data_IF_160096534040
#
_entry.id   IF_160096534040
#
_cell.length_a   1.000
_cell.length_b   1.000
_cell.length_c   1.000
_cell.angle_alpha   90.00
_cell.angle_beta   90.00
_cell.angle_gamma   90.00
#
_symmetry.space_group_name_H-M   'P 1'
#
loop_
_entity.id
_entity.type
_entity.pdbx_description
1 polymer ?
#
# COMPACT_ATOMS: atom_id res chain seq x y z
N UNK A 1 6.09 13.81 -39.27
CA UNK A 1 5.95 12.38 -38.81
C UNK A 1 6.29 11.77 -37.29
N UNK A 2 7.53 12.59 -37.08
CA UNK A 2 8.39 12.43 -36.17
C UNK A 2 7.71 13.13 -34.72
N UNK A 3 6.70 14.01 -34.56
CA UNK A 3 5.43 14.58 -33.85
C UNK A 3 4.74 12.98 -33.47
N UNK A 4 4.29 12.83 -34.40
CA UNK A 4 2.91 11.97 -34.55
C UNK A 4 3.77 10.61 -33.82
N UNK A 5 4.83 10.02 -34.03
CA UNK A 5 5.24 8.67 -33.31
C UNK A 5 5.82 9.16 -31.87
N UNK A 6 6.04 10.14 -31.50
CA UNK A 6 6.52 10.74 -30.04
C UNK A 6 5.18 10.58 -29.53
N UNK A 7 3.64 11.31 -29.96
CA UNK A 7 2.47 11.24 -29.27
C UNK A 7 2.09 9.94 -29.37
N UNK A 8 2.47 9.30 -29.94
CA UNK A 8 1.51 7.44 -29.91
C UNK A 8 2.37 6.47 -29.22
N UNK A 9 3.75 7.16 -29.06
CA UNK A 9 4.27 6.34 -27.60
C UNK A 9 4.10 7.12 -26.31
N UNK A 10 3.87 8.44 -26.35
CA UNK A 10 3.28 8.76 -24.83
C UNK A 10 2.20 8.36 -24.96
N UNK A 11 1.31 8.29 -25.67
CA UNK A 11 -0.31 7.93 -25.44
C UNK A 11 0.14 6.44 -25.15
N UNK A 12 0.33 5.52 -25.89
CA UNK A 12 0.41 3.81 -25.75
C UNK A 12 1.32 3.62 -24.31
N UNK A 13 2.06 4.46 -23.84
CA UNK A 13 3.59 4.01 -22.94
C UNK A 13 2.59 4.14 -21.60
N UNK A 14 1.55 5.21 -21.69
CA UNK A 14 0.49 6.21 -20.38
C UNK A 14 -1.02 5.10 -20.36
N UNK A 15 -1.00 4.41 -21.66
CA UNK A 15 -2.07 3.57 -21.07
C UNK A 15 -1.43 2.32 -20.41
N UNK A 16 -0.65 1.41 -20.97
CA UNK A 16 0.46 0.51 -20.25
C UNK A 16 0.59 0.80 -19.17
N UNK A 17 1.19 1.80 -18.71
CA UNK A 17 1.35 2.40 -17.58
C UNK A 17 0.35 2.90 -16.84
N UNK A 18 -0.94 2.68 -16.80
CA UNK A 18 -2.36 3.20 -16.26
C UNK A 18 -2.72 1.40 -15.61
N UNK A 19 -2.38 0.49 -16.74
CA UNK A 19 -2.72 -0.67 -16.14
C UNK A 19 -2.06 -1.60 -15.44
N UNK A 20 -0.88 -0.72 -15.33
CA UNK A 20 0.17 -1.71 -14.56
C UNK A 20 -0.03 -0.60 -13.20
N UNK A 21 -0.28 0.17 -13.22
CA UNK A 21 -0.63 0.67 -12.07
C UNK A 21 -2.14 0.35 -11.08
N UNK A 22 -2.69 0.10 -11.84
CA UNK A 22 -4.11 -0.16 -11.58
C UNK A 22 -4.17 -1.92 -11.12
N UNK A 23 -3.19 -2.58 -11.57
CA UNK A 23 -2.43 -3.90 -10.98
C UNK A 23 -1.93 -3.98 -9.73
N UNK A 24 -0.84 -3.40 -9.91
CA UNK A 24 -0.12 -2.75 -8.74
C UNK A 24 -0.68 -2.75 -7.61
N UNK A 25 -1.54 -1.67 -8.04
CA UNK A 25 -2.60 -0.92 -6.79
C UNK A 25 -3.28 -2.47 -5.96
N UNK A 26 -3.93 -2.84 -6.70
CA UNK A 26 -4.95 -4.03 -6.15
C UNK A 26 -3.85 -5.06 -5.43
N UNK A 27 -2.62 -5.60 -5.96
CA UNK A 27 -1.86 -6.39 -5.38
C UNK A 27 -1.40 -5.68 -3.92
N UNK A 28 -0.72 -4.61 -4.07
CA UNK A 28 -0.73 -3.70 -3.26
C UNK A 28 -1.76 -3.55 -1.49
N UNK A 29 -3.07 -3.59 -2.79
CA UNK A 29 -4.03 -3.52 -1.14
C UNK A 29 -3.79 -4.51 -1.10
N UNK A 30 -4.12 -6.12 -1.54
CA UNK A 30 -4.40 -7.40 -1.31
C UNK A 30 -3.29 -7.85 -0.09
N UNK A 31 -1.74 -7.35 -0.42
CA UNK A 31 -0.67 -7.30 0.73
C UNK A 31 -0.79 -6.81 1.88
N UNK A 32 -1.26 -5.42 1.97
CA UNK A 32 -1.56 -4.77 2.94
C UNK A 32 -3.01 -5.66 3.52
N UNK A 33 -4.02 -6.01 3.65
CA UNK A 33 -5.09 -7.03 3.90
C UNK A 33 -4.64 -7.82 4.41
N UNK A 34 -3.63 -9.09 4.02
CA UNK A 34 -2.92 -9.91 4.53
C UNK A 34 -2.08 -9.70 5.95
N UNK A 35 -1.43 -8.40 5.57
CA UNK A 35 -0.84 -7.97 6.79
C UNK A 35 -1.77 -7.42 8.39
N UNK A 36 -2.94 -7.63 7.64
CA UNK A 36 -4.24 -7.59 8.81
C UNK A 36 -4.50 -5.92 9.04
N UNK A 37 -4.26 -5.12 7.82
CA UNK A 37 -5.23 -3.59 7.34
C UNK A 37 -6.58 -4.61 6.85
N UNK A 38 -7.35 -4.14 7.92
CA UNK A 38 -9.07 -4.05 6.53
C UNK A 38 -9.86 -2.80 6.17
N UNK A 39 -9.97 -3.07 4.97
CA UNK A 39 -11.47 -1.76 4.60
C UNK A 39 -10.22 -0.67 3.58
N UNK A 40 -11.14 0.16 4.12
CA UNK A 40 -10.23 1.47 3.77
C UNK A 40 -8.40 1.78 4.22
N UNK A 41 -8.36 1.11 5.29
CA UNK A 41 -6.94 1.16 5.88
C UNK A 41 -6.10 0.43 4.93
N UNK A 42 -6.32 -0.55 4.19
CA UNK A 42 -5.39 -1.35 2.98
C UNK A 42 -5.52 -0.45 1.79
N UNK A 43 -6.65 0.09 1.19
CA UNK A 43 -6.39 0.76 0.32
C UNK A 43 -5.78 2.40 0.57
N UNK A 44 -5.64 2.61 2.03
CA UNK A 44 -4.62 3.88 2.16
C UNK A 44 -3.39 3.42 2.41
N UNK A 45 -3.20 2.80 3.23
CA UNK A 45 -2.03 2.19 2.88
C UNK A 45 -0.93 2.12 1.50
N UNK A 46 -2.03 1.40 0.81
CA UNK A 46 -1.67 1.34 -0.86
C UNK A 46 -1.59 2.88 -1.66
N UNK A 47 -2.30 3.16 -1.48
CA UNK A 47 -2.37 4.72 -1.74
C UNK A 47 -1.32 5.32 -1.41
N UNK A 48 -0.99 5.43 -0.60
CA UNK A 48 0.46 6.05 0.15
C UNK A 48 1.40 5.49 -0.36
N UNK A 49 1.82 3.89 -0.63
CA UNK A 49 3.06 3.82 -1.35
C UNK A 49 2.86 3.53 -2.26
N UNK A 50 2.34 3.66 -3.21
CA UNK A 50 1.66 3.85 -4.96
C UNK A 50 2.55 5.46 -4.85
N UNK A 51 1.92 6.07 -4.43
CA UNK A 51 2.14 7.84 -4.31
C UNK A 51 3.30 7.90 -4.32
N UNK A 52 4.18 7.15 -2.90
CA UNK A 52 5.15 7.40 -2.77
C UNK A 52 6.22 6.81 -3.39
N UNK A 53 6.06 5.85 -3.99
CA UNK A 53 6.87 5.06 -5.32
C UNK A 53 6.86 6.06 -6.60
N UNK A 54 5.74 6.25 -7.12
CA UNK A 54 5.65 7.62 -8.21
C UNK A 54 6.26 8.61 -8.38
N UNK A 55 5.64 9.69 -6.87
CA UNK A 55 6.64 10.96 -6.46
C UNK A 55 8.13 10.63 -6.42
N UNK A 56 8.62 9.89 -5.73
CA UNK A 56 9.95 9.44 -5.72
C UNK A 56 11.08 9.08 -7.06
N UNK A 57 10.13 8.57 -8.05
CA UNK A 57 10.45 8.34 -9.30
C UNK A 57 10.66 9.45 -10.51
N UNK A 58 9.34 10.07 -10.34
CA UNK A 58 8.88 11.43 -10.85
C UNK A 58 10.50 12.63 -10.64
N UNK A 59 10.51 12.74 -8.89
CA UNK A 59 11.79 13.65 -8.45
C UNK A 59 12.87 12.79 -8.94
N UNK A 60 13.26 11.73 -9.82
CA UNK A 60 14.59 11.24 -9.71
C UNK A 60 14.46 11.96 -11.29
N UNK A 61 13.71 11.81 -11.99
CA UNK A 61 13.89 12.03 -13.44
C UNK A 61 13.67 13.52 -13.70
N UNK A 62 12.66 14.39 -12.72
CA UNK A 62 13.20 15.72 -12.78
C UNK A 62 14.50 16.57 -12.37
N UNK A 63 15.40 15.63 -11.51
CA UNK A 63 16.85 15.67 -11.06
C UNK A 63 17.43 15.33 -12.45
N UNK A 64 17.41 14.35 -13.75
CA UNK A 64 18.16 14.20 -14.01
C UNK A 64 17.96 14.87 -15.27
N UNK A 65 16.64 15.69 -15.93
CA UNK A 65 16.52 16.43 -16.92
C UNK A 65 16.48 17.97 -16.39
N UNK A 66 17.58 18.09 -15.04
CA UNK A 66 17.30 19.62 -14.88
C UNK A 66 19.22 19.47 -14.16
N UNK A 67 19.44 18.42 -15.14
CA UNK A 67 20.96 18.33 -14.15
C UNK A 67 21.38 18.13 -13.07
N UNK A 68 20.74 18.21 -12.00
CA UNK A 68 20.74 18.27 -10.36
C UNK A 68 20.96 16.77 -9.99
N UNK A 69 21.99 16.76 -8.69
CA UNK A 69 22.03 15.86 -7.78
C UNK A 69 20.60 15.40 -7.63
N UNK A 70 20.41 14.07 -7.29
CA UNK A 70 19.45 13.49 -6.47
C UNK A 70 19.80 13.10 -5.33
N UNK A 71 18.70 14.24 -4.39
CA UNK A 71 19.00 14.10 -2.72
C UNK A 71 18.76 12.60 -2.49
N UNK A 72 19.58 11.75 -1.61
CA UNK A 72 19.52 10.57 -0.76
C UNK A 72 18.06 10.41 -0.34
N UNK A 73 17.54 11.47 0.71
CA UNK A 73 16.48 11.02 0.74
C UNK A 73 14.73 10.15 -0.18
N UNK A 74 15.03 10.90 -1.72
CA UNK A 74 14.45 10.68 -2.55
C UNK A 74 14.87 9.09 -3.35
N UNK A 75 16.42 9.14 -2.93
CA UNK A 75 16.83 7.25 -3.34
C UNK A 75 16.14 6.88 -2.06
N UNK A 76 16.09 6.64 -0.99
CA UNK A 76 15.72 5.62 -0.16
C UNK A 76 14.54 5.99 -0.26
N UNK A 77 13.38 6.55 -0.77
CA UNK A 77 11.70 6.30 -0.64
C UNK A 77 11.38 5.76 -1.93
N UNK A 78 12.48 5.94 -3.09
CA UNK A 78 12.30 5.03 -4.37
C UNK A 78 12.37 3.94 -3.86
N UNK A 79 13.82 3.60 -3.51
CA UNK A 79 14.10 1.90 -3.12
C UNK A 79 13.29 1.22 -2.52
N UNK A 80 12.73 1.61 -1.17
CA UNK A 80 12.09 1.22 -0.41
C UNK A 80 10.45 0.98 -1.19
N UNK A 81 9.89 1.90 -1.71
CA UNK A 81 8.93 1.87 -2.14
C UNK A 81 8.83 0.74 -3.49
N UNK A 82 10.08 0.39 -4.16
CA UNK A 82 10.04 -0.56 -5.12
C UNK A 82 10.07 -1.63 -4.68
N UNK A 83 10.86 -1.98 -3.70
CA UNK A 83 10.81 -3.08 -2.63
C UNK A 83 9.86 -3.69 -2.47
N UNK A 84 8.36 -2.46 -1.45
CA UNK A 84 7.33 -3.15 -1.19
C UNK A 84 6.90 -3.46 -2.41
N UNK A 85 6.92 -2.68 -3.90
CA UNK A 85 5.33 -2.80 -4.95
C UNK A 85 6.16 -4.02 -5.27
N UNK A 86 7.43 -4.35 -5.43
CA UNK A 86 8.10 -5.67 -5.93
C UNK A 86 7.44 -7.12 -5.34
N UNK A 87 7.55 -6.76 -3.94
CA UNK A 87 7.16 -7.53 -2.85
C UNK A 87 5.69 -8.29 -3.52
N UNK A 88 4.96 -6.76 -3.51
CA UNK A 88 3.54 -6.90 -3.16
C UNK A 88 2.47 -7.86 -4.56
N UNK A 89 3.53 -7.58 -5.70
CA UNK A 89 3.42 -8.13 -6.89
C UNK A 89 3.91 -9.68 -6.93
N UNK A 90 4.78 -10.14 -6.36
CA UNK A 90 5.75 -11.42 -6.12
C UNK A 90 4.11 -12.14 -5.07
N UNK A 91 4.33 -11.59 -4.20
CA UNK A 91 3.62 -12.38 -3.54
C UNK A 91 2.05 -12.48 -3.34
N UNK A 92 1.48 -11.79 -4.47
CA UNK A 92 0.07 -12.28 -5.05
C UNK A 92 -0.02 -13.31 -5.73
N UNK A 93 1.44 -13.93 -6.09
CA UNK A 93 1.08 -15.47 -6.85
C UNK A 93 1.86 -16.23 -6.05
N UNK A 94 1.52 -16.71 -4.96
CA UNK A 94 2.03 -17.56 -4.11
C UNK A 94 0.56 -18.45 -3.79
N UNK A 95 -0.25 -18.01 -3.47
CA UNK A 95 -1.23 -18.76 -3.54
C UNK A 95 -1.83 -19.51 -5.01
N UNK A 96 -1.38 -18.77 -6.00
CA UNK A 96 -1.70 -19.71 -7.27
C UNK A 96 -0.28 -20.90 -7.84
N UNK A 97 0.37 -21.02 -7.29
CA UNK A 97 2.24 -21.90 -7.58
C UNK A 97 3.20 -20.80 -8.14
N UNK A 98 3.99 -21.55 -8.70
CA UNK A 98 5.18 -20.95 -9.32
C UNK A 98 5.29 -19.89 -10.66
N UNK A 99 4.47 -20.63 -11.25
CA UNK A 99 3.90 -19.91 -12.94
C UNK A 99 3.49 -18.38 -12.16
N UNK A 100 2.50 -18.48 -11.45
CA UNK A 100 2.23 -16.98 -11.09
C UNK A 100 3.34 -15.95 -10.09
N UNK A 101 3.95 -16.72 -9.71
CA UNK A 101 5.36 -16.11 -9.03
C UNK A 101 6.24 -15.39 -10.14
N UNK A 102 5.78 -15.98 -11.26
CA UNK A 102 6.97 -15.72 -12.31
C UNK A 102 6.50 -14.48 -12.93
N UNK A 103 5.01 -14.29 -13.20
CA UNK A 103 4.27 -13.49 -13.95
C UNK A 103 4.19 -12.39 -12.90
N UNK A 104 4.35 -12.54 -11.90
CA UNK A 104 4.64 -11.11 -10.49
C UNK A 104 5.75 -10.47 -10.42
N UNK A 105 6.97 -11.30 -10.99
CA UNK A 105 8.45 -11.02 -11.21
C UNK A 105 8.11 -10.49 -12.64
N UNK A 106 7.85 -10.73 -13.63
CA UNK A 106 7.87 -10.26 -14.75
C UNK A 106 7.19 -8.92 -14.94
N UNK A 107 5.76 -8.62 -14.44
CA UNK A 107 5.05 -7.56 -14.59
C UNK A 107 6.69 -6.36 -13.66
N UNK A 108 6.99 -6.74 -12.17
CA UNK A 108 7.86 -5.61 -11.76
C UNK A 108 8.73 -5.09 -13.12
N UNK A 109 9.47 -6.44 -13.54
CA UNK A 109 10.85 -6.42 -14.89
C UNK A 109 10.54 -5.40 -16.10
N UNK A 110 9.07 -5.50 -16.44
CA UNK A 110 8.72 -4.85 -17.43
C UNK A 110 8.28 -3.25 -16.99
N UNK A 111 7.73 -3.20 -15.77
CA UNK A 111 7.56 -1.70 -15.07
C UNK A 111 9.05 -1.31 -15.22
N UNK A 112 10.13 -1.56 -15.04
CA UNK A 112 11.06 -1.27 -14.90
C UNK A 112 12.11 -1.06 -16.26
N UNK A 113 11.98 -1.86 -17.10
CA UNK A 113 12.51 -2.07 -18.54
C UNK A 113 11.45 -0.81 -19.35
N UNK A 114 10.26 -0.36 -18.99
CA UNK A 114 9.54 0.51 -19.28
C UNK A 114 10.06 2.07 -19.03
N UNK A 115 10.32 2.03 -17.38
CA UNK A 115 10.80 3.44 -17.09
C UNK A 115 12.29 3.38 -17.89
N UNK A 116 13.13 2.33 -17.90
CA UNK A 116 14.40 2.69 -18.57
C UNK A 116 14.36 3.24 -19.96
N UNK A 117 13.10 2.93 -20.50
CA UNK A 117 13.41 3.18 -22.05
C UNK A 117 12.49 4.55 -22.27
N UNK A 118 11.44 4.80 -21.30
CA UNK A 118 10.94 6.39 -21.09
C UNK A 118 11.95 7.42 -20.88
N UNK A 119 12.69 7.30 -20.00
CA UNK A 119 14.00 7.58 -19.31
C UNK A 119 15.05 7.99 -20.57
N UNK A 120 15.38 7.04 -21.07
CA UNK A 120 16.45 6.99 -22.19
C UNK A 120 15.86 8.09 -23.42
N UNK A 121 14.84 7.66 -23.75
CA UNK A 121 13.83 8.72 -24.97
C UNK A 121 14.38 9.78 -24.69
N UNK A 122 13.39 10.37 -23.32
CA UNK A 122 13.50 11.80 -22.98
C UNK A 122 14.80 12.42 -22.61
N UNK A 123 15.85 11.65 -22.09
CA UNK A 123 17.52 12.12 -22.34
C UNK A 123 18.17 11.98 -23.50
N UNK A 124 17.76 11.51 -24.31
CA UNK A 124 17.89 11.61 -25.71
C UNK A 124 17.53 12.90 -27.08
N UNK A 125 16.39 13.34 -26.27
CA UNK A 125 15.71 14.45 -27.01
C UNK A 125 16.58 15.54 -26.22
N UNK A 126 16.81 15.74 -25.22
CA UNK A 126 17.15 16.77 -24.90
C UNK A 126 18.95 17.27 -24.68
N UNK A 127 19.99 15.99 -25.71
CA UNK A 127 21.26 16.01 -25.73
C UNK A 127 21.01 17.27 -27.17
N UNK A 128 20.29 16.18 -27.93
CA UNK A 128 19.86 17.11 -29.35
C UNK A 128 20.06 18.33 -29.97
N UNK A 129 19.11 19.02 -28.76
CA UNK A 129 18.98 20.50 -28.78
C UNK A 129 20.26 21.51 -28.46
N UNK A 130 20.40 20.65 -27.08
CA UNK A 130 21.81 21.80 -26.52
C UNK A 130 23.13 21.35 -27.50
N UNK A 131 23.16 20.66 -28.58
CA UNK A 131 24.45 20.32 -29.43
C UNK A 131 23.80 21.05 -30.54
N UNK A 132 22.68 21.18 -30.93
CA UNK A 132 22.42 22.63 -31.75
C UNK A 132 22.52 23.71 -31.80
N UNK A 133 22.44 24.09 -29.92
CA UNK A 133 22.28 25.25 -29.75
C UNK A 133 24.32 25.57 -29.47
N UNK A 134 24.83 25.13 -29.09
CA UNK A 134 26.17 24.83 -29.29
C UNK A 134 26.59 25.00 -30.68
N UNK A 135 26.50 24.69 -31.42
CA UNK A 135 27.09 24.49 -33.07
C UNK A 135 26.34 26.39 -33.42
N UNK A 136 25.09 26.69 -33.04
CA UNK A 136 25.17 28.23 -33.39
C UNK A 136 26.03 28.58 -33.14
N UNK A 137 27.27 29.19 -34.23
CA UNK A 137 28.13 29.98 -34.04
C UNK A 137 27.94 31.18 -33.55
N UNK A 138 28.46 31.94 -32.69
CA UNK A 138 28.42 33.02 -32.56
C UNK A 138 28.88 34.28 -33.63
N UNK A 139 27.49 34.05 -34.19
CA UNK A 139 27.51 35.66 -34.98
C UNK A 139 27.46 36.45 -34.15
N UNK A 140 28.34 37.49 -34.03
CA UNK A 140 28.67 38.65 -34.16
C UNK A 140 27.62 39.44 -33.28
N UNK A 141 27.51 39.57 -32.11
CA UNK A 141 27.66 40.72 -31.64
C UNK A 141 28.68 42.09 -31.40
N UNK A 142 29.07 42.00 -33.13
CA UNK A 142 29.96 42.73 -33.12
C UNK A 142 29.49 44.21 -34.10
N UNK A 143 29.00 45.11 -33.13
CA UNK A 143 27.99 46.45 -33.85
C UNK A 143 27.25 47.23 -32.39
N UNK A 144 28.05 47.47 -31.15
CA UNK A 144 27.81 48.63 -30.42
C UNK A 144 28.81 48.76 -29.40
N UNK A 145 30.07 49.44 -29.94
CA UNK A 145 30.47 50.23 -28.63
C UNK A 145 29.44 51.77 -28.56
N UNK A 146 29.13 51.25 -27.00
CA UNK A 146 28.89 53.27 -26.17
C UNK A 146 30.45 53.03 -25.81
N UNK A 147 31.39 54.34 -26.60
CA UNK A 147 31.68 54.99 -25.95
C UNK A 147 31.22 55.90 -24.65
N UNK A 148 31.18 55.73 -23.49
CA UNK A 148 31.64 56.86 -22.57
C UNK A 148 31.57 56.44 -21.25
N UNK A 149 32.26 56.68 -20.44
CA UNK A 149 32.91 58.40 -19.92
C UNK A 149 33.88 57.30 -18.55
N UNK A 150 34.89 57.51 -18.55
CA UNK A 150 36.29 57.50 -17.32
C UNK A 150 35.42 58.76 -16.21
N UNK A 151 35.33 58.32 -15.26
CA UNK A 151 35.33 58.98 -13.87
C UNK A 151 35.37 58.43 -12.59
N UNK A 152 36.92 58.75 -12.38
CA UNK A 152 37.50 58.58 -11.54
C UNK A 152 36.65 59.22 -10.19
N UNK A 153 36.73 58.53 -8.95
CA UNK A 153 36.84 58.89 -7.65
C UNK A 153 36.35 57.42 -6.79
N UNK A 154 37.60 57.39 -6.04
CA UNK A 154 38.40 57.52 -4.37
C UNK A 154 38.11 56.63 -3.70
N UNK A 155 39.52 56.23 -3.28
CA UNK A 155 39.64 56.25 -1.90
C UNK A 155 38.46 55.55 -0.68
N UNK A 156 38.36 54.40 -0.10
CA UNK A 156 37.62 54.18 1.04
C UNK A 156 38.06 52.53 1.54
N UNK A 157 39.58 52.49 2.13
CA UNK A 157 40.10 51.90 3.36
C UNK A 157 38.82 51.81 4.41
N UNK A 158 38.32 50.57 5.03
CA UNK A 158 37.74 50.56 6.02
C UNK A 158 37.99 49.00 6.75
N UNK A 159 38.89 49.21 7.69
CA UNK A 159 38.88 47.69 8.36
C UNK A 159 37.62 47.05 9.38
N UNK A 160 38.45 45.69 10.00
CA UNK A 160 37.44 45.19 11.00
C UNK A 160 36.48 44.28 10.43
N UNK A 161 37.06 42.99 10.97
CA UNK A 161 37.15 42.41 12.28
C UNK A 161 35.80 41.66 13.05
N UNK A 162 35.38 40.68 12.58
CA UNK A 162 34.84 39.86 14.06
C UNK A 162 34.80 38.27 13.98
N UNK A 163 36.07 37.62 14.54
CA UNK A 163 36.09 36.23 14.81
C UNK A 163 34.72 36.51 16.19
N UNK A 164 33.31 35.52 15.47
CA UNK A 164 32.28 35.07 16.84
C UNK A 164 32.60 33.66 17.10
N UNK A 165 33.39 33.67 18.42
CA UNK A 165 33.73 32.61 18.99
C UNK A 165 32.09 32.14 19.60
N UNK A 166 31.55 31.00 19.49
CA UNK A 166 30.58 30.84 20.60
C UNK A 166 31.04 29.83 20.72
N UNK A 167 31.38 30.02 22.53
CA UNK A 167 32.37 28.92 23.64
C UNK A 167 30.84 28.09 23.61
N UNK A 168 31.50 26.60 24.48
CA UNK A 168 30.45 26.36 25.49
C UNK A 168 29.40 26.08 26.37
N UNK A 169 28.57 25.80 26.40
CA UNK A 169 28.19 25.17 27.92
C UNK A 169 27.49 24.17 27.75
N UNK A 170 28.23 23.07 28.08
CA UNK A 170 27.77 21.70 28.58
C UNK A 170 26.85 22.07 30.30
N UNK A 171 26.50 21.21 30.93
CA UNK A 171 26.15 19.25 31.07
C UNK A 171 25.10 19.60 31.76
N UNK A 172 24.66 18.29 31.92
CA UNK A 172 23.65 17.01 32.96
C UNK A 172 22.76 17.90 33.29
N UNK A 173 21.45 16.83 33.93
CA UNK A 173 21.11 15.53 34.57
C UNK A 173 18.95 15.27 35.06
N UNK A 174 18.74 14.66 35.02
CA UNK A 174 17.77 14.41 35.65
C UNK A 174 16.80 13.27 35.62
N UNK A 175 16.88 12.55 35.55
CA UNK A 175 16.25 11.44 36.17
C UNK A 175 15.23 12.03 37.14
N UNK A 176 13.71 11.39 37.13
CA UNK A 176 13.05 10.89 37.88
C UNK A 176 11.68 10.17 36.82
N UNK A 177 10.52 9.39 37.29
CA UNK A 177 10.90 8.18 37.88
C UNK A 177 9.75 7.52 37.32
N UNK A 178 9.63 6.19 37.35
CA UNK A 178 8.35 5.34 37.91
C UNK A 178 8.44 5.22 39.30
N UNK A 179 7.25 4.74 40.55
CA UNK A 179 6.69 3.87 39.81
C UNK A 179 5.30 4.14 40.70
N UNK A 180 3.95 3.83 40.18
CA UNK A 180 3.13 3.16 41.21
C UNK A 180 1.97 2.61 40.68
N UNK A 181 1.66 1.81 40.84
CA UNK A 181 0.10 0.70 40.94
C UNK A 181 -0.55 1.85 41.65
N UNK A 182 -2.02 1.72 40.98
CA UNK A 182 -3.06 1.81 42.57
C UNK A 182 -4.53 0.79 41.79
N UNK A 183 -4.03 0.24 42.47
CA UNK A 183 -5.50 -0.77 42.85
C UNK A 183 -6.62 0.16 42.87
N UNK A 184 -7.99 0.71 42.57
CA UNK A 184 -9.00 0.83 43.39
C UNK A 184 -10.20 -0.90 43.03
N UNK A 185 -10.87 -1.02 44.01
CA UNK A 185 -11.51 -2.32 43.86
C UNK A 185 -12.49 -1.15 44.94
N UNK A 186 -13.67 -1.63 44.17
CA UNK A 186 -15.42 -0.67 44.68
C UNK A 186 -16.03 -1.50 43.98
N UNK A 187 -16.56 -2.20 44.64
CA UNK A 187 -18.32 -2.73 44.70
C UNK A 187 -19.24 -1.32 45.60
N UNK A 188 -20.22 -1.64 44.49
CA UNK A 188 -21.38 -1.76 45.30
C UNK A 188 -22.58 -2.01 44.95
N UNK A 189 -23.34 -2.94 45.68
CA UNK A 189 -24.54 -3.10 46.22
C UNK A 189 -25.30 -3.42 45.37
N UNK A 190 -26.18 -4.45 45.09
CA UNK A 190 -27.83 -4.84 45.29
C UNK A 190 -28.45 -3.45 45.15
N UNK A 191 -29.17 -3.95 43.94
CA UNK A 191 -30.86 -3.34 44.30
C UNK A 191 -31.82 -4.05 43.87
N UNK A 192 -32.38 -5.33 44.20
CA UNK A 192 -33.37 -6.00 43.99
C UNK A 192 -34.45 -5.15 44.11
N UNK A 193 -35.38 -4.20 42.92
CA UNK A 193 -36.69 -4.38 43.46
C UNK A 193 -37.67 -4.53 42.12
N UNK A 194 -38.86 -5.26 41.82
CA UNK A 194 -39.82 -6.10 40.85
C UNK A 194 -39.88 -4.79 39.90
N UNK A 195 -40.39 -5.17 38.87
CA UNK A 195 -40.94 -4.95 37.67
C UNK A 195 -41.32 -6.03 37.09
N UNK A 196 -42.66 -6.96 37.12
CA UNK A 196 -42.95 -7.85 36.16
C UNK A 196 -43.92 -7.39 35.22
N UNK A 197 -43.55 -6.26 34.18
CA UNK A 197 -45.11 -5.84 33.63
C UNK A 197 -44.67 -5.14 31.84
N UNK A 198 -43.34 -5.39 31.33
CA UNK A 198 -43.07 -4.85 30.42
C UNK A 198 -42.20 -5.44 29.41
N UNK A 199 -42.38 -6.64 29.60
CA UNK A 199 -41.56 -8.43 28.50
C UNK A 199 -42.64 -8.65 27.15
N UNK A 200 -43.80 -8.20 27.03
CA UNK A 200 -44.56 -8.73 26.06
C UNK A 200 -44.44 -7.92 24.77
N UNK A 201 -44.56 -6.54 24.73
CA UNK A 201 -44.37 -6.03 23.17
C UNK A 201 -42.76 -5.72 22.51
N UNK A 202 -41.62 -6.36 23.17
CA UNK A 202 -40.37 -6.27 22.39
C UNK A 202 -40.33 -7.29 21.71
N UNK A 203 -41.41 -8.47 21.93
CA UNK A 203 -40.43 -9.50 21.11
C UNK A 203 -41.56 -10.12 19.74
N UNK A 204 -42.12 -9.09 19.13
CA UNK A 204 -42.97 -9.23 18.09
C UNK A 204 -42.28 -8.53 16.95
N UNK A 205 -41.18 -7.23 17.52
CA UNK A 205 -40.65 -6.51 16.29
C UNK A 205 -38.97 -7.23 15.92
N UNK A 206 -38.85 -8.41 16.22
CA UNK A 206 -37.49 -9.16 15.66
C UNK A 206 -37.66 -9.61 14.32
N UNK A 207 -39.10 -10.08 14.21
CA UNK A 207 -38.81 -10.51 12.83
C UNK A 207 -38.82 -9.48 11.53
N UNK A 208 -37.99 -8.54 12.05
CA UNK A 208 -37.58 -8.24 10.42
C UNK A 208 -36.47 -8.41 9.72
N UNK A 209 -36.77 -9.34 8.77
CA UNK A 209 -35.97 -10.02 7.79
C UNK A 209 -34.27 -9.66 7.90
N UNK A 210 -33.49 -9.77 8.73
CA UNK A 210 -31.69 -9.69 8.27
C UNK A 210 -31.81 -10.32 7.19
N UNK A 211 -31.58 -9.09 5.74
CA UNK A 211 -30.78 -9.42 5.08
C UNK A 211 -29.53 -9.37 5.78
N UNK A 212 -29.11 -10.71 5.64
CA UNK A 212 -27.30 -10.78 5.94
C UNK A 212 -26.66 -10.18 5.01
N UNK A 213 -26.32 -8.84 5.32
CA UNK A 213 -25.72 -8.30 4.10
C UNK A 213 -23.56 -8.78 4.60
N UNK A 214 -23.80 -10.29 4.03
CA UNK A 214 -22.23 -10.82 4.19
C UNK A 214 -21.53 -9.63 3.74
N UNK A 215 -20.79 -9.09 4.38
CA UNK A 215 -19.32 -8.63 4.06
C UNK A 215 -18.43 -9.28 3.67
N UNK A 216 -18.57 -9.39 2.49
CA UNK A 216 -17.18 -10.03 1.95
C UNK A 216 -15.73 -9.58 1.94
N UNK A 217 -15.54 -10.05 3.21
CA UNK A 217 -14.13 -10.39 3.95
C UNK A 217 -13.57 -11.74 3.08
N UNK A 218 -12.39 -11.56 2.46
CA UNK A 218 -11.49 -12.60 1.74
C UNK A 218 -11.40 -14.40 2.22
N UNK A 219 -12.00 -14.40 3.34
CA UNK A 219 -11.90 -15.41 3.71
C UNK A 219 -12.99 -16.35 2.46
N UNK A 220 -12.56 -16.97 2.20
CA UNK A 220 -13.35 -17.91 0.53
C UNK A 220 -14.58 -17.69 0.80
N UNK A 221 -15.39 -17.39 -0.34
CA UNK A 221 -16.74 -18.00 -0.52
C UNK A 221 -16.85 -19.37 0.11
N UNK A 222 -17.72 -19.73 0.62
CA UNK A 222 -18.17 -21.42 0.51
C UNK A 222 -18.34 -21.80 -1.17
N UNK A 223 -17.15 -22.17 -1.68
CA UNK A 223 -17.86 -22.73 -3.19
C UNK A 223 -18.37 -24.17 -2.67
N UNK A 224 -19.70 -24.54 -3.63
CA UNK A 224 -20.34 -25.29 -3.42
C UNK A 224 -19.58 -26.91 -3.71
N UNK A 225 -18.19 -26.73 -4.07
CA UNK A 225 -17.29 -28.23 -4.02
C UNK A 225 -16.61 -28.24 -2.34
N UNK A 226 -16.54 -27.13 -1.85
CA UNK A 226 -16.28 -27.42 -0.54
C UNK A 226 -17.04 -27.72 0.62
N UNK A 227 -18.62 -27.30 0.23
CA UNK A 227 -19.25 -27.49 1.01
C UNK A 227 -19.40 -28.89 1.40
N UNK A 228 -19.57 -29.44 -0.43
CA UNK A 228 -19.89 -30.67 -0.34
C UNK A 228 -18.76 -31.62 0.16
N UNK A 229 -17.61 -31.02 -0.45
CA UNK A 229 -17.03 -31.95 0.70
C UNK A 229 -16.69 -32.19 2.39
N UNK A 230 -16.98 -30.49 2.69
CA UNK A 230 -17.24 -31.07 4.37
C UNK A 230 -18.29 -32.16 5.00
N UNK A 231 -19.56 -31.90 3.99
CA UNK A 231 -20.59 -32.69 4.28
C UNK A 231 -20.28 -33.86 4.11
N UNK A 232 -20.03 -34.60 2.67
CA UNK A 232 -19.73 -35.67 2.91
C UNK A 232 -18.86 -36.58 4.35
N UNK A 233 -17.58 -35.73 3.96
CA UNK A 233 -16.93 -35.93 5.42
C UNK A 233 -17.38 -36.70 6.82
N UNK A 234 -18.72 -35.34 7.35
CA UNK A 234 -18.90 -34.70 7.84
C UNK A 234 -20.53 -36.24 8.64
N UNK A 235 -20.95 -36.79 7.43
CA UNK A 235 -22.20 -38.12 6.89
C UNK A 235 -21.09 -39.27 7.48
N UNK A 236 -19.91 -39.34 6.80
CA UNK A 236 -19.11 -40.52 6.82
C UNK A 236 -18.67 -40.82 8.16
N UNK A 237 -18.15 -39.93 8.87
CA UNK A 237 -17.57 -39.77 10.29
C UNK A 237 -18.95 -40.32 10.96
N UNK A 238 -19.88 -39.38 10.70
CA UNK A 238 -21.72 -39.89 11.66
C UNK A 238 -21.75 -41.18 11.12
N UNK A 239 -21.32 -41.91 10.09
CA UNK A 239 -22.04 -43.43 10.11
C UNK A 239 -21.22 -44.33 10.85
N UNK A 240 -19.48 -44.21 10.86
CA UNK A 240 -18.51 -44.41 11.11
C UNK A 240 -18.75 -44.63 13.09
N UNK A 241 -18.64 -43.54 13.49
CA UNK A 241 -18.87 -43.19 15.03
C UNK A 241 -19.79 -42.87 15.56
N UNK A 242 -20.85 -43.34 14.91
CA UNK A 242 -22.54 -42.67 15.57
C UNK A 242 -22.48 -41.47 16.22
N UNK A 243 -21.73 -40.40 15.71
CA UNK A 243 -21.82 -38.80 16.34
C UNK A 243 -20.97 -37.80 15.31
N UNK A 244 -22.06 -36.69 15.56
CA UNK A 244 -21.70 -35.87 14.48
C UNK A 244 -19.54 -35.66 14.55
N UNK A 245 -19.01 -35.33 14.01
CA UNK A 245 -17.66 -34.77 14.35
C UNK A 245 -17.44 -33.28 14.70
N UNK A 246 -16.56 -32.92 15.47
CA UNK A 246 -16.28 -31.69 16.17
C UNK A 246 -15.42 -30.95 15.46
N UNK A 247 -15.87 -29.40 15.65
CA UNK A 247 -15.14 -29.23 14.40
C UNK A 247 -13.53 -28.69 14.24
N UNK A 248 -12.63 -28.99 15.39
CA UNK A 248 -11.64 -29.38 14.89
C UNK A 248 -11.37 -30.60 14.14
N UNK A 249 -11.90 -31.86 13.98
CA UNK A 249 -12.03 -32.91 13.83
C UNK A 249 -12.41 -32.82 11.76
N UNK A 250 -13.15 -32.13 11.71
CA UNK A 250 -13.94 -31.74 10.45
C UNK A 250 -13.24 -30.59 9.63
N UNK A 251 -12.29 -29.65 10.34
CA UNK A 251 -11.13 -29.11 9.58
C UNK A 251 -9.55 -29.57 9.13
N UNK A 252 -9.54 -30.70 9.93
CA UNK A 252 -8.45 -31.72 9.98
C UNK A 252 -8.78 -32.74 8.77
N UNK A 253 -10.39 -32.82 8.67
CA UNK A 253 -9.99 -34.15 7.30
C UNK A 253 -10.81 -33.22 6.17
N UNK A 254 -11.00 -31.98 6.52
CA UNK A 254 -11.75 -31.42 4.82
C UNK A 254 -10.47 -30.61 4.10
N UNK A 255 -9.63 -30.13 5.56
CA UNK A 255 -8.91 -29.10 5.19
C UNK A 255 -9.08 -27.63 4.86
N UNK A 256 -10.42 -27.29 5.19
CA UNK A 256 -11.51 -26.19 5.42
C UNK A 256 -11.52 -25.50 6.37
N UNK A 257 -11.73 -23.95 5.87
CA UNK A 257 -11.62 -22.78 7.15
C UNK A 257 -12.38 -23.16 8.05
N UNK A 258 -12.20 -22.81 9.10
CA UNK A 258 -13.63 -22.72 10.32
C UNK A 258 -15.06 -22.69 10.01
N UNK A 259 -15.14 -21.29 9.47
CA UNK A 259 -16.27 -20.55 8.83
C UNK A 259 -16.95 -21.37 8.22
N UNK A 260 -16.47 -22.14 7.09
CA UNK A 260 -17.07 -23.25 6.42
C UNK A 260 -17.40 -24.50 6.48
N UNK A 261 -16.82 -24.95 7.39
CA UNK A 261 -17.21 -25.82 8.46
C UNK A 261 -18.24 -25.72 9.54
N UNK A 262 -18.34 -24.63 9.95
CA UNK A 262 -19.47 -24.32 10.62
C UNK A 262 -20.79 -23.70 10.81
N UNK A 263 -20.21 -23.14 9.00
CA UNK A 263 -21.48 -23.39 8.28
C UNK A 263 -22.91 -24.69 8.26
N UNK A 264 -21.48 -25.64 7.47
CA UNK A 264 -22.15 -26.97 6.86
C UNK A 264 -22.65 -27.96 8.34
N UNK A 265 -21.87 -27.41 9.66
CA UNK A 265 -22.09 -28.12 10.67
C UNK A 265 -23.61 -27.72 11.52
N UNK A 266 -23.50 -26.10 11.10
CA UNK A 266 -24.65 -25.41 11.56
C UNK A 266 -26.18 -26.14 10.90
N UNK A 267 -25.63 -26.08 9.49
CA UNK A 267 -27.10 -27.32 8.67
C UNK A 267 -27.56 -28.86 9.01
N UNK A 268 -26.67 -29.25 9.40
CA UNK A 268 -26.76 -30.80 9.94
C UNK A 268 -27.29 -30.99 10.68
N UNK A 269 -26.80 -29.83 12.03
CA UNK A 269 -27.37 -30.13 13.05
C UNK A 269 -28.99 -29.62 13.21
N UNK A 270 -29.13 -28.45 12.33
CA UNK A 270 -30.67 -28.16 12.36
C UNK A 270 -31.42 -29.26 11.44
N UNK A 271 -30.66 -29.82 10.35
CA UNK A 271 -31.10 -31.15 9.74
C UNK A 271 -31.62 -32.57 10.20
N UNK A 272 -30.50 -32.81 11.55
CA UNK A 272 -30.97 -33.37 12.57
C UNK A 272 -32.03 -33.22 13.46
N UNK A 273 -32.18 -31.70 14.11
CA UNK A 273 -33.22 -31.45 14.91
C UNK A 273 -34.92 -31.64 14.44
N UNK A 274 -34.87 -31.37 12.66
CA UNK A 274 -36.16 -31.75 12.53
C UNK A 274 -36.20 -32.88 11.84
N UNK A 275 -35.26 -34.02 12.08
CA UNK A 275 -35.68 -35.87 11.53
C UNK A 275 -36.36 -35.98 12.79
N UNK A 276 -35.81 -35.81 13.90
CA UNK A 276 -36.13 -36.24 15.51
C UNK A 276 -37.78 -35.74 16.20
#
# INVERSE_FOLDING_TARGET
MRVFLMLMNILLGGFVFVLMLILSYSHTADFFARGGYTGTYAHLGAVGCETLFFLSNMNIIICALTGRKVPIPIRIASVISALVIGYSNVSSGFPNGGEAIAIGVLIFVIGFVAELVVSAAIISGNRDEKDKQAEQPEQEVQGAQPEHEQGDDEDGAHAQAEQGEAEQRAPEQEQHAQPEHEQSKAEPEQNETAQPERKEKAERQRKRTVKMNYIDNGYGRVTPENYEKIKEAALQYKAEHGKLPGRPTLMKLTGCPQRQVDAVKKELEDKLRTAS
#
